data_IF_373458006794
#
_entry.id   IF_373458006794
#
_cell.length_a   1.000
_cell.length_b   1.000
_cell.length_c   1.000
_cell.angle_alpha   90.00
_cell.angle_beta   90.00
_cell.angle_gamma   90.00
#
_symmetry.space_group_name_H-M   'P 1'
#
loop_
_entity.id
_entity.type
_entity.pdbx_description
1 polymer ?
#
# COMPACT_ATOMS: atom_id res chain seq x y z
N UNK A 1 20.98 2.56 4.02
CA UNK A 1 20.04 2.15 5.40
C UNK A 1 20.07 1.22 5.95
N UNK A 2 20.59 1.59 7.33
CA UNK A 2 20.61 0.41 8.52
C UNK A 2 19.25 0.24 8.63
N UNK A 3 19.12 -1.24 8.71
CA UNK A 3 17.52 -2.42 9.53
C UNK A 3 17.50 -1.90 10.30
N UNK A 4 16.70 -1.23 10.57
CA UNK A 4 15.21 -0.78 12.04
C UNK A 4 15.36 -1.52 13.07
N UNK A 5 15.01 -1.99 14.19
CA UNK A 5 14.62 -2.77 15.45
C UNK A 5 13.78 -3.86 14.62
N UNK A 6 12.49 -3.28 14.16
CA UNK A 6 11.11 -3.82 13.48
C UNK A 6 11.99 -5.09 11.92
N UNK A 7 13.10 -4.78 11.78
CA UNK A 7 13.61 -5.40 10.56
C UNK A 7 14.35 -6.79 10.94
N UNK A 8 15.34 -6.47 12.34
CA UNK A 8 15.98 -7.39 13.08
C UNK A 8 14.78 -8.13 14.30
N UNK A 9 13.73 -7.80 14.18
CA UNK A 9 12.79 -8.83 15.02
C UNK A 9 11.28 -8.80 14.64
N UNK A 10 10.87 -9.30 13.67
CA UNK A 10 9.78 -8.92 12.75
C UNK A 10 8.60 -9.97 13.67
N UNK A 11 7.15 -9.17 13.98
CA UNK A 11 6.35 -9.70 14.71
C UNK A 11 5.82 -11.13 14.06
N UNK A 12 5.72 -12.20 14.91
CA UNK A 12 4.95 -13.67 14.43
C UNK A 12 3.76 -13.11 13.21
N UNK A 13 3.41 -13.99 12.11
CA UNK A 13 2.65 -13.59 11.21
C UNK A 13 0.99 -13.98 12.14
N UNK A 14 0.73 -15.14 12.61
CA UNK A 14 -0.07 -15.12 13.79
C UNK A 14 -0.26 -14.36 14.37
N UNK A 15 0.26 -13.42 15.69
CA UNK A 15 -0.12 -12.36 16.07
C UNK A 15 -0.26 -10.99 14.87
N UNK A 16 0.33 -11.01 13.78
CA UNK A 16 -0.14 -9.88 13.34
C UNK A 16 -0.98 -9.98 12.24
N UNK A 17 -2.37 -11.13 12.25
CA UNK A 17 -3.23 -11.32 11.83
C UNK A 17 -4.21 -11.54 12.71
N UNK A 18 -4.27 -11.36 14.41
CA UNK A 18 -4.62 -11.59 14.90
C UNK A 18 -5.30 -10.00 15.62
N UNK A 19 -3.69 -9.30 15.64
CA UNK A 19 -4.39 -7.82 16.05
C UNK A 19 -4.28 -6.49 15.24
N UNK A 20 -3.73 -7.36 13.46
CA UNK A 20 -3.59 -6.09 12.47
C UNK A 20 -4.73 -7.07 11.74
N UNK A 21 -5.49 -7.79 11.08
CA UNK A 21 -6.30 -7.88 10.11
C UNK A 21 -6.15 -7.31 8.84
N UNK A 22 -6.10 -6.49 8.82
CA UNK A 22 -6.46 -5.66 7.81
C UNK A 22 -4.75 -5.26 7.18
N UNK A 23 -3.96 -5.16 8.13
CA UNK A 23 -2.64 -5.29 7.38
C UNK A 23 -2.60 -5.97 6.55
N UNK A 24 -2.50 -7.41 7.75
CA UNK A 24 -1.87 -8.60 7.15
C UNK A 24 -3.03 -8.69 5.97
N UNK A 25 -3.88 -8.73 5.44
CA UNK A 25 -4.72 -8.81 4.75
C UNK A 25 -4.08 -7.87 3.37
N UNK A 26 -3.66 -7.07 3.70
CA UNK A 26 -2.82 -5.86 3.03
C UNK A 26 -1.15 -6.35 2.47
N UNK A 27 -0.68 -7.25 3.18
CA UNK A 27 0.76 -7.21 2.64
C UNK A 27 1.24 -7.69 1.70
N UNK A 28 0.39 -8.80 1.06
CA UNK A 28 0.87 -8.86 -0.38
C UNK A 28 0.76 -8.16 -1.34
N UNK A 29 -0.04 -7.14 -1.62
CA UNK A 29 0.47 -5.69 -2.04
C UNK A 29 1.79 -5.40 -2.06
N UNK A 30 2.65 -5.23 -1.07
CA UNK A 30 3.46 -4.80 -0.75
C UNK A 30 5.04 -5.48 -1.04
N UNK A 31 4.54 -6.97 -1.67
CA UNK A 31 5.70 -8.02 -1.88
C UNK A 31 6.34 -7.51 -3.22
N UNK A 32 7.90 -7.99 -3.52
CA UNK A 32 8.43 -7.79 -4.09
C UNK A 32 7.95 -7.64 -5.46
N UNK A 33 7.30 -8.53 -5.54
CA UNK A 33 6.55 -9.28 -7.12
C UNK A 33 5.19 -8.89 -7.60
N UNK A 34 4.53 -7.62 -6.61
CA UNK A 34 3.22 -7.03 -6.61
C UNK A 34 3.69 -5.51 -7.24
N UNK A 35 5.17 -5.44 -6.81
CA UNK A 35 5.12 -3.83 -6.95
C UNK A 35 4.82 -2.94 -7.90
N UNK A 36 5.16 -3.56 -8.75
CA UNK A 36 4.77 -2.72 -10.35
C UNK A 36 3.32 -2.63 -10.34
N UNK A 37 2.37 -3.65 -10.50
CA UNK A 37 0.87 -3.80 -10.25
C UNK A 37 0.19 -2.74 -9.36
N UNK A 38 0.91 -2.73 -7.94
CA UNK A 38 0.25 -1.89 -7.05
C UNK A 38 0.70 -0.25 -7.42
N UNK A 39 2.04 0.06 -7.96
CA UNK A 39 2.23 1.12 -8.72
C UNK A 39 1.44 2.03 -9.16
N UNK A 40 1.01 0.70 -10.37
CA UNK A 40 0.35 1.16 -11.65
C UNK A 40 -1.17 1.66 -10.87
N UNK A 41 -1.86 0.49 -9.80
CA UNK A 41 -2.92 0.94 -9.49
C UNK A 41 -3.26 2.22 -9.25
N UNK A 42 -2.27 2.48 -7.97
CA UNK A 42 -1.83 3.64 -7.82
C UNK A 42 -1.91 5.16 -8.22
N UNK A 43 -1.31 4.82 -9.56
CA UNK A 43 -1.31 6.04 -10.80
C UNK A 43 -2.52 6.36 -11.48
N UNK A 44 -3.32 5.05 -11.93
CA UNK A 44 -4.44 5.13 -12.41
C UNK A 44 -5.43 5.85 -11.30
N UNK A 45 -5.46 5.66 -10.29
CA UNK A 45 -6.33 6.41 -9.12
C UNK A 45 -5.82 7.84 -8.81
N UNK A 46 -4.63 7.79 -9.14
CA UNK A 46 -4.41 9.99 -9.38
C UNK A 46 -5.22 10.10 -10.09
N UNK A 47 -4.86 9.40 -11.84
CA UNK A 47 -4.95 10.31 -12.97
C UNK A 47 -6.37 10.33 -13.23
N UNK A 48 -7.13 9.38 -12.42
CA UNK A 48 -8.57 9.45 -12.62
C UNK A 48 -9.30 10.84 -11.15
N UNK A 49 -8.62 10.44 -10.32
CA UNK A 49 -9.30 11.95 -9.45
C UNK A 49 -8.50 13.17 -9.86
N UNK A 50 -7.51 13.53 -10.55
CA UNK A 50 -7.08 14.67 -11.72
C UNK A 50 -7.93 14.84 -12.72
N UNK A 51 -7.87 14.11 -13.58
CA UNK A 51 -9.32 14.20 -14.35
C UNK A 51 -10.16 14.92 -13.74
N UNK A 52 -11.27 13.61 -13.35
CA UNK A 52 -12.30 14.13 -12.31
C UNK A 52 -12.57 15.93 -11.58
N UNK A 53 -10.95 16.71 -11.24
CA UNK A 53 -10.51 17.66 -10.91
C UNK A 53 -10.51 18.56 -11.98
N UNK A 54 -10.66 18.06 -12.69
CA UNK A 54 -9.99 19.04 -13.85
C UNK A 54 -11.53 19.31 -15.09
N UNK A 55 -12.49 18.18 -15.05
CA UNK A 55 -13.66 18.77 -15.41
C UNK A 55 -14.74 19.27 -14.61
N UNK A 56 -14.19 19.54 -13.34
CA UNK A 56 -15.23 20.31 -12.84
C UNK A 56 -15.24 22.23 -13.31
N UNK A 57 -16.38 22.83 -13.79
CA UNK A 57 -15.91 24.17 -13.82
C UNK A 57 -15.83 24.46 -13.17
N UNK A 58 -14.82 25.62 -12.32
CA UNK A 58 -14.69 26.53 -11.63
C UNK A 58 -16.12 26.68 -10.48
N UNK A 59 -15.87 26.35 -9.04
CA UNK A 59 -16.62 27.39 -8.10
C UNK A 59 -16.11 28.77 -8.12
#
# INVERSE_FOLDING_TARGET
YSRGPSTVAPVPEAEMARDYPAVTAAAPWFAPAARETTFLLGLDAFLDGWLGARGQPGV
#
